data_IF_816055708229
#
_entry.id   IF_816055708229
#
_cell.length_a   1.000
_cell.length_b   1.000
_cell.length_c   1.000
_cell.angle_alpha   90.00
_cell.angle_beta   90.00
_cell.angle_gamma   90.00
#
_symmetry.space_group_name_H-M   'P 1'
#
loop_
_entity.id
_entity.type
_entity.pdbx_description
1 polymer ?
#
# COMPACT_ATOMS: atom_id res chain seq x y z
N UNK A 1 9.63 23.27 13.27
CA UNK A 1 10.22 22.01 13.16
C UNK A 1 8.41 21.22 13.19
N UNK A 2 7.66 21.58 13.55
CA UNK A 2 6.44 21.33 13.75
C UNK A 2 6.41 20.01 12.61
N UNK A 3 6.93 20.32 11.39
CA UNK A 3 6.56 19.28 10.16
C UNK A 3 7.17 18.10 10.60
N UNK A 4 8.34 18.46 11.41
CA UNK A 4 9.12 16.76 11.54
C UNK A 4 7.67 16.33 12.79
N UNK A 5 7.08 16.64 13.68
CA UNK A 5 6.61 16.17 14.87
C UNK A 5 5.21 15.37 13.91
N UNK A 6 4.86 15.87 13.09
CA UNK A 6 3.35 15.53 12.07
C UNK A 6 4.38 14.31 11.12
N UNK A 7 5.04 14.42 10.56
CA UNK A 7 6.00 13.54 9.80
C UNK A 7 5.98 12.44 10.60
N UNK A 8 6.39 12.62 11.75
CA UNK A 8 6.60 11.40 12.50
C UNK A 8 5.29 10.37 13.12
N UNK A 9 4.20 11.43 12.94
CA UNK A 9 3.31 10.35 12.85
C UNK A 9 2.40 9.82 11.75
N UNK A 10 2.71 10.43 10.72
CA UNK A 10 2.68 10.04 9.33
C UNK A 10 3.64 8.99 9.19
N UNK A 11 4.63 8.98 9.41
CA UNK A 11 5.41 7.79 8.86
C UNK A 11 5.55 6.61 9.86
N UNK A 12 4.93 6.44 11.15
CA UNK A 12 4.61 5.84 11.84
C UNK A 12 2.99 5.03 10.98
N UNK A 13 2.41 5.80 10.39
CA UNK A 13 1.15 5.31 10.30
C UNK A 13 1.51 4.68 8.80
N UNK A 14 2.25 4.86 8.05
CA UNK A 14 2.66 3.93 7.17
C UNK A 14 3.35 3.06 7.16
N UNK A 15 4.19 3.16 8.12
CA UNK A 15 5.01 1.98 8.46
C UNK A 15 4.18 0.47 9.32
N UNK A 16 3.24 1.11 9.70
CA UNK A 16 2.04 0.08 10.26
C UNK A 16 1.58 -0.47 8.99
N UNK A 17 1.20 0.56 8.08
CA UNK A 17 0.55 -0.21 7.24
C UNK A 17 1.37 -1.15 6.15
N UNK A 18 2.70 -0.57 5.75
CA UNK A 18 3.59 -1.67 5.06
C UNK A 18 3.66 -3.16 5.58
N UNK A 19 4.13 -3.25 7.21
CA UNK A 19 4.05 -4.24 8.36
C UNK A 19 2.33 -4.85 7.82
N UNK A 20 1.70 -4.36 7.62
CA UNK A 20 0.31 -5.53 7.63
C UNK A 20 0.64 -6.09 6.36
N UNK A 21 1.20 -4.68 5.55
CA UNK A 21 0.70 -5.19 3.48
C UNK A 21 2.07 -6.52 4.00
N UNK A 22 3.21 -6.68 4.40
CA UNK A 22 4.11 -8.00 4.31
C UNK A 22 3.43 -8.76 5.29
N UNK A 23 2.92 -8.52 6.16
CA UNK A 23 2.23 -9.87 7.12
C UNK A 23 1.38 -10.20 6.67
N UNK A 24 0.54 -9.71 5.57
CA UNK A 24 -0.93 -9.78 4.82
C UNK A 24 -0.41 -10.25 3.26
N UNK A 25 0.69 -10.91 2.84
CA UNK A 25 1.31 -10.96 1.49
C UNK A 25 0.38 -11.65 1.07
N UNK A 26 0.54 -13.13 1.60
CA UNK A 26 0.00 -14.24 0.92
C UNK A 26 -1.44 -14.17 0.60
N UNK A 27 -2.20 -14.19 1.59
CA UNK A 27 -3.39 -13.37 1.68
C UNK A 27 -4.03 -12.50 0.51
N UNK A 28 -3.26 -11.65 0.32
CA UNK A 28 -2.97 -10.43 -1.07
C UNK A 28 -3.28 -11.08 -2.25
N UNK A 29 -2.14 -12.33 -2.04
CA UNK A 29 -2.11 -12.52 -3.47
C UNK A 29 -3.27 -13.66 -4.13
N UNK A 30 -3.75 -14.00 -3.34
CA UNK A 30 -5.07 -14.54 -3.67
C UNK A 30 -6.70 -13.59 -3.92
N UNK A 31 -6.59 -12.79 -2.97
CA UNK A 31 -7.68 -11.60 -3.24
C UNK A 31 -7.22 -10.44 -4.13
N UNK A 32 -6.05 -10.51 -4.22
CA UNK A 32 -6.14 -8.61 -5.46
C UNK A 32 -4.16 -9.29 -6.10
N UNK A 33 -4.29 -10.24 -7.04
CA UNK A 33 -3.03 -10.95 -7.85
C UNK A 33 -2.90 -9.84 -8.40
N UNK A 34 -2.16 -9.09 -8.93
CA UNK A 34 -1.33 -8.45 -9.86
C UNK A 34 -2.18 -7.01 -10.20
N UNK A 35 -2.28 -6.78 -8.52
CA UNK A 35 -2.95 -5.42 -8.81
C UNK A 35 -2.11 -4.27 -7.60
N UNK A 36 -2.10 -3.13 -8.10
CA UNK A 36 -1.47 -2.07 -6.96
C UNK A 36 -2.67 -2.16 -5.86
N UNK A 37 -2.09 -1.79 -4.64
CA UNK A 37 -3.36 -1.93 -3.91
C UNK A 37 -2.66 -0.56 -2.79
N UNK A 38 -3.63 -0.02 -2.19
CA UNK A 38 -3.76 1.02 -1.10
C UNK A 38 -4.15 0.24 0.05
N UNK A 39 -3.69 0.84 1.41
CA UNK A 39 -3.86 -0.27 2.80
C UNK A 39 -3.69 0.93 3.66
N UNK A 40 -4.55 0.77 4.32
CA UNK A 40 -4.97 1.87 5.39
C UNK A 40 -5.65 1.41 6.84
N UNK A 41 -5.15 1.53 7.50
CA UNK A 41 -5.68 1.03 9.02
C UNK A 41 -6.09 -0.77 9.26
N UNK A 42 -4.50 -1.27 8.03
CA UNK A 42 -5.20 -2.77 8.43
C UNK A 42 -6.10 -3.61 7.41
N UNK A 43 -6.48 -2.90 5.99
CA UNK A 43 -7.00 -3.27 5.51
C UNK A 43 -6.49 -2.78 4.17
N UNK A 44 -7.12 -2.85 3.05
CA UNK A 44 -7.25 -2.81 1.37
C UNK A 44 -8.37 -1.66 1.18
N UNK A 45 -8.04 -0.26 0.91
CA UNK A 45 -9.21 0.44 0.91
C UNK A 45 -9.26 0.38 -1.01
N UNK A 46 -8.11 -0.11 -1.51
CA UNK A 46 -8.27 0.64 -3.35
C UNK A 46 -7.53 0.08 -3.75
N UNK A 47 -7.66 -1.05 -4.73
CA UNK A 47 -6.41 -1.69 -5.76
C UNK A 47 -7.09 -1.01 -6.77
N UNK A 48 -6.05 -1.00 -7.99
CA UNK A 48 -6.08 -0.83 -9.24
C UNK A 48 -5.16 -1.49 -10.27
N UNK A 49 -5.03 -1.61 -11.45
CA UNK A 49 -4.17 -2.11 -12.29
C UNK A 49 -3.12 -1.66 -12.50
N UNK A 50 -3.26 -0.05 -12.79
CA UNK A 50 -2.20 0.67 -12.87
C UNK A 50 -2.19 1.28 -11.27
N UNK A 51 -0.85 2.05 -11.60
CA UNK A 51 -0.36 3.06 -9.94
C UNK A 51 -1.12 3.84 -10.67
N UNK A 52 -0.89 4.56 -11.80
CA UNK A 52 -1.86 5.87 -11.87
C UNK A 52 -3.25 6.08 -11.66
N UNK A 53 -3.94 4.59 -12.32
CA UNK A 53 -5.20 4.88 -12.36
C UNK A 53 -5.86 4.77 -10.47
N UNK A 54 -4.92 4.36 -9.61
CA UNK A 54 -4.96 3.93 -8.15
C UNK A 54 -4.53 5.41 -7.54
N UNK A 55 -3.32 6.12 -8.31
CA UNK A 55 -3.14 7.34 -7.15
C UNK A 55 -4.19 8.61 -7.77
N UNK A 56 -5.18 8.07 -9.20
CA UNK A 56 -5.99 8.84 -9.60
C UNK A 56 -7.28 9.45 -8.98
N UNK A 57 -7.36 7.51 -8.20
CA UNK A 57 -8.88 7.22 -7.27
C UNK A 57 -8.55 8.06 -6.15
N UNK A 58 -7.42 7.76 -5.46
CA UNK A 58 -7.31 7.65 -4.26
C UNK A 58 -7.30 9.28 -3.94
N UNK A 59 -6.72 10.31 -4.80
CA UNK A 59 -6.86 11.57 -4.62
C UNK A 59 -8.34 12.33 -5.12
N UNK A 60 -9.33 10.99 -5.65
CA UNK A 60 -10.42 11.74 -5.48
C UNK A 60 -11.30 11.88 -4.03
N UNK A 61 -11.18 10.90 -3.40
CA UNK A 61 -11.72 10.19 -2.39
C UNK A 61 -10.80 10.68 -0.95
N UNK A 62 -9.75 11.21 -1.30
CA UNK A 62 -9.03 11.19 0.00
C UNK A 62 -7.73 12.70 -0.15
N UNK A 63 -7.97 13.48 0.68
CA UNK A 63 -7.22 14.50 0.80
C UNK A 63 -5.83 14.53 1.22
N UNK A 64 -5.62 13.78 1.67
CA UNK A 64 -4.30 13.11 2.07
C UNK A 64 -3.96 11.53 2.19
N UNK A 65 -2.78 10.99 1.39
CA UNK A 65 -2.93 10.05 0.85
C UNK A 65 -1.45 9.67 1.38
N UNK A 66 -0.90 10.47 1.86
CA UNK A 66 0.61 9.83 2.79
C UNK A 66 0.74 8.83 3.53
N UNK A 67 0.00 8.49 4.21
CA UNK A 67 0.36 7.77 5.29
C UNK A 67 -0.16 6.16 4.54
N UNK A 68 -0.93 6.30 3.66
CA UNK A 68 -1.33 5.04 2.88
C UNK A 68 -0.21 4.00 2.48
N UNK A 69 -0.35 2.96 2.29
CA UNK A 69 1.25 2.24 1.77
C UNK A 69 0.62 1.45 0.35
N UNK A 70 1.24 2.03 -0.27
CA UNK A 70 0.46 1.91 -1.64
C UNK A 70 1.78 0.74 -2.98
N UNK A 71 1.21 -0.94 -2.75
CA UNK A 71 2.46 -2.12 -3.41
C UNK A 71 1.59 -2.32 -4.20
N UNK A 72 2.48 -3.30 -4.82
CA UNK A 72 2.27 -4.02 -5.56
C UNK A 72 2.15 -5.56 -5.24
N UNK A 73 0.72 -5.90 -5.86
CA UNK A 73 0.47 -7.58 -5.37
C UNK A 73 1.36 -8.56 -6.66
N UNK A 74 2.78 -9.05 -6.60
CA UNK A 74 2.80 -9.91 -7.49
C UNK A 74 2.49 -11.49 -6.72
N UNK A 75 2.25 -11.96 -8.12
CA UNK A 75 2.08 -13.51 -7.84
C UNK A 75 3.07 -13.85 -8.56
N UNK A 76 4.32 -13.66 -9.30
CA UNK A 76 5.60 -13.99 -9.74
C UNK A 76 6.34 -15.13 -8.37
N UNK A 77 6.46 -16.20 -8.98
CA UNK A 77 7.52 -17.43 -7.79
C UNK A 77 8.43 -16.69 -7.18
N UNK A 78 8.35 -17.25 -6.01
CA UNK A 78 10.11 -16.74 -5.63
C UNK A 78 11.45 -16.81 -6.21
N UNK A 79 11.44 -17.81 -6.43
CA UNK A 79 12.31 -18.60 -7.54
C UNK A 79 12.63 -17.46 -9.09
N UNK A 80 11.75 -16.59 -9.15
CA UNK A 80 12.46 -16.00 -10.40
C UNK A 80 12.72 -14.53 -9.29
N UNK A 81 12.76 -14.37 -8.56
CA UNK A 81 13.43 -13.05 -7.87
C UNK A 81 14.56 -13.35 -7.48
N UNK A 82 14.93 -14.67 -7.54
CA UNK A 82 16.22 -15.09 -6.72
C UNK A 82 17.55 -15.13 -7.82
N UNK A 83 17.02 -14.92 -9.23
CA UNK A 83 17.91 -15.11 -10.30
C UNK A 83 18.63 -14.01 -10.58
#
# INVERSE_FOLDING_TARGET
METLALDGERFRAYQENITWFRANYEKLQKSHPNLFVAISKGRVIASNRSLEGLLAQLRKEHTDITTFAIEYVSTARAELLML
#
